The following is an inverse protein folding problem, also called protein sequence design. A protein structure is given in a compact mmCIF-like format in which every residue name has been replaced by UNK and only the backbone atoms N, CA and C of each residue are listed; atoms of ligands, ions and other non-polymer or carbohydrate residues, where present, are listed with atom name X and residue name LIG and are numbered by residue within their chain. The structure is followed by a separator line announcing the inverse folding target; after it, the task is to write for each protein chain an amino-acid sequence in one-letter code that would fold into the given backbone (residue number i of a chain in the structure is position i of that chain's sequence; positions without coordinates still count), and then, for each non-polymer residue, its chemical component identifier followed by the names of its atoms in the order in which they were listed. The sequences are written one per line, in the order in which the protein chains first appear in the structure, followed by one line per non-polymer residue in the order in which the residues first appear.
data_IF_484604744528
#
_entry.id   IF_484604744528
#
_cell.length_a   1.000
_cell.length_b   1.000
_cell.length_c   1.000
_cell.angle_alpha   90.00
_cell.angle_beta   90.00
_cell.angle_gamma   90.00
#
_symmetry.space_group_name_H-M   'P 1'
#
loop_
_entity.id
_entity.type
_entity.pdbx_description
1 polymer ?
#
# COMPACT_ATOMS: atom_id res chain seq x y z
N UNK A 1 9.76 -21.97 24.44
CA UNK A 1 9.95 -22.11 22.97
C UNK A 1 8.59 -22.48 22.42
N UNK A 2 8.86 -21.82 20.94
CA UNK A 2 7.47 -22.30 19.96
C UNK A 2 8.07 -22.82 18.60
N UNK A 3 6.54 -23.95 18.33
CA UNK A 3 6.78 -24.58 17.17
C UNK A 3 5.56 -23.87 15.89
N UNK A 4 5.90 -24.15 14.69
CA UNK A 4 4.97 -23.84 13.95
C UNK A 4 4.47 -25.05 13.70
N UNK A 5 2.82 -25.26 13.71
CA UNK A 5 2.64 -26.17 12.94
C UNK A 5 1.39 -25.99 11.78
N UNK A 6 1.08 -27.15 11.28
CA UNK A 6 0.40 -27.45 10.20
C UNK A 6 -0.61 -28.52 10.19
N UNK A 7 -2.32 -28.16 10.47
CA UNK A 7 -3.64 -28.72 10.53
C UNK A 7 -3.53 -29.44 9.29
N UNK A 8 -3.99 -31.27 9.71
CA UNK A 8 -4.13 -31.54 8.18
C UNK A 8 -5.33 -32.28 8.09
N UNK A 9 -6.32 -32.07 8.61
CA UNK A 9 -7.66 -32.04 9.25
C UNK A 9 -8.72 -31.01 8.80
N UNK A 10 -8.09 -29.49 8.63
CA UNK A 10 -8.77 -28.17 7.63
C UNK A 10 -8.59 -28.21 6.63
N UNK A 11 -9.56 -27.84 6.05
CA UNK A 11 -9.49 -27.24 4.53
C UNK A 11 -9.96 -26.33 4.04
N UNK A 12 -9.33 -25.16 4.31
CA UNK A 12 -7.99 -24.79 3.82
C UNK A 12 -6.98 -25.37 5.21
N UNK A 13 -5.82 -25.74 4.69
CA UNK A 13 -4.59 -26.44 5.63
C UNK A 13 -4.38 -25.15 6.59
N UNK A 14 -4.72 -24.91 7.85
CA UNK A 14 -4.46 -23.88 8.72
C UNK A 14 -2.90 -23.47 9.35
N UNK A 15 -2.44 -23.04 9.75
CA UNK A 15 -0.48 -23.04 10.12
C UNK A 15 -1.10 -22.09 11.72
N UNK A 16 -0.14 -22.45 12.51
CA UNK A 16 -0.65 -21.89 13.51
C UNK A 16 0.90 -21.85 14.83
N UNK A 17 0.96 -21.06 15.36
CA UNK A 17 2.10 -21.16 16.59
C UNK A 17 1.81 -21.75 17.67
N UNK A 18 2.85 -22.78 18.42
CA UNK A 18 2.21 -23.08 19.29
C UNK A 18 3.54 -23.35 20.21
N UNK A 19 3.00 -23.55 21.87
CA UNK A 19 4.54 -23.90 22.84
C UNK A 19 5.03 -25.48 22.69
N UNK A 20 5.93 -25.78 22.65
CA UNK A 20 6.47 -27.06 22.63
C UNK A 20 5.83 -28.17 23.71
N UNK A 21 5.25 -27.33 24.79
CA UNK A 21 4.29 -28.35 25.69
C UNK A 21 3.00 -28.95 25.38
N UNK A 22 2.72 -28.11 24.33
CA UNK A 22 1.12 -28.30 23.57
C UNK A 22 1.40 -29.91 22.19
N UNK A 23 2.65 -29.85 21.97
CA UNK A 23 2.64 -31.10 21.05
C UNK A 23 3.05 -32.08 21.69
N UNK A 24 2.53 -33.20 21.26
CA UNK A 24 3.36 -34.48 22.07
C UNK A 24 3.49 -35.55 20.97
N UNK A 25 4.66 -36.01 20.60
CA UNK A 25 4.93 -37.33 20.14
C UNK A 25 4.15 -38.55 19.52
N UNK A 26 3.50 -38.82 18.69
CA UNK A 26 2.90 -40.16 18.91
C UNK A 26 3.77 -41.69 19.09
N UNK A 27 3.47 -42.73 19.20
CA UNK A 27 4.03 -43.81 19.01
C UNK A 27 4.35 -44.11 17.44
N UNK A 28 3.17 -43.88 17.20
CA UNK A 28 3.10 -44.19 15.39
C UNK A 28 3.73 -42.97 14.15
N UNK A 29 5.06 -42.28 15.13
CA UNK A 29 5.64 -41.47 14.37
C UNK A 29 5.06 -40.05 14.05
N UNK A 30 4.05 -39.32 14.39
CA UNK A 30 3.25 -38.53 14.15
C UNK A 30 3.42 -37.08 15.49
N UNK A 31 2.94 -36.29 14.95
CA UNK A 31 2.93 -35.20 16.07
C UNK A 31 1.18 -35.38 16.58
N UNK A 32 1.04 -34.76 18.18
CA UNK A 32 -0.58 -34.30 18.15
C UNK A 32 -0.05 -33.51 19.41
N UNK A 33 -1.25 -32.52 18.91
CA UNK A 33 -1.52 -30.94 19.27
C UNK A 33 -2.74 -30.72 20.52
N UNK A 34 -2.49 -30.59 21.43
CA UNK A 34 -3.81 -30.30 22.08
C UNK A 34 -3.94 -28.70 21.88
N UNK A 35 -5.23 -28.73 22.09
CA UNK A 35 -5.93 -27.14 20.93
C UNK A 35 -6.85 -26.54 22.09
N UNK A 36 -6.88 -25.14 22.87
CA UNK A 36 -8.09 -24.94 23.75
C UNK A 36 -9.45 -25.10 23.02
N UNK A 37 -9.88 -24.63 23.30
CA UNK A 37 -11.79 -24.27 22.60
C UNK A 37 -12.06 -22.80 22.31
N UNK A 38 -11.12 -21.80 22.98
CA UNK A 38 -10.87 -20.55 22.68
C UNK A 38 -9.72 -19.96 23.26
N UNK A 39 -9.03 -18.45 22.75
CA UNK A 39 -8.34 -17.71 23.24
C UNK A 39 -6.80 -18.43 22.98
N UNK A 40 -6.64 -19.41 21.69
CA UNK A 40 -5.28 -20.10 21.62
C UNK A 40 -4.19 -19.15 22.02
N UNK A 41 -4.05 -18.39 20.66
CA UNK A 41 -3.12 -17.54 20.77
C UNK A 41 -2.87 -16.77 22.00
N UNK A 42 -3.88 -15.99 22.95
CA UNK A 42 -3.34 -15.41 23.88
C UNK A 42 -2.65 -16.32 25.19
N UNK A 43 -3.12 -17.84 25.41
CA UNK A 43 -2.77 -18.79 26.00
C UNK A 43 -1.50 -19.03 26.07
N UNK A 44 -1.25 -19.24 24.50
CA UNK A 44 0.44 -19.71 23.55
C UNK A 44 0.76 -18.39 23.80
N UNK A 45 0.75 -16.96 23.88
CA UNK A 45 1.44 -16.13 24.27
C UNK A 45 1.90 -16.03 26.03
N UNK A 46 1.06 -16.77 26.94
CA UNK A 46 0.81 -16.78 28.52
C UNK A 46 1.94 -18.18 28.92
N UNK A 47 1.96 -19.33 28.31
CA UNK A 47 3.02 -20.17 28.30
C UNK A 47 1.69 -21.27 28.85
N UNK A 48 0.63 -20.80 29.20
CA UNK A 48 -0.35 -21.69 29.48
C UNK A 48 -0.25 -23.65 28.81
N UNK A 49 -0.57 -24.30 30.23
CA UNK A 49 -0.42 -25.98 30.04
C UNK A 49 -1.35 -26.12 29.18
N UNK A 50 -1.49 -27.56 28.28
CA UNK A 50 -2.06 -28.06 27.72
C UNK A 50 -2.97 -28.92 28.76
N UNK A 51 -4.49 -28.71 29.01
CA UNK A 51 -5.41 -29.95 29.83
C UNK A 51 -5.79 -30.88 28.89
N UNK A 52 -5.29 -32.15 29.09
CA UNK A 52 -5.33 -33.18 28.42
C UNK A 52 -6.22 -33.44 28.19
N UNK A 53 -7.45 -33.10 29.18
CA UNK A 53 -8.75 -34.17 29.12
C UNK A 53 -9.94 -33.14 28.74
N UNK A 54 -9.58 -31.77 28.58
CA UNK A 54 -10.28 -30.77 28.39
C UNK A 54 -10.30 -30.03 26.74
N UNK A 55 -9.00 -30.07 26.46
CA UNK A 55 -8.59 -29.54 24.80
C UNK A 55 -8.97 -30.20 24.18
N UNK A 56 -8.91 -29.99 22.83
CA UNK A 56 -9.00 -31.08 21.26
C UNK A 56 -7.65 -30.88 21.04
N UNK A 57 -8.04 -32.25 20.44
CA UNK A 57 -6.45 -33.16 20.14
C UNK A 57 -6.63 -33.02 18.53
N UNK A 58 -5.75 -32.46 18.11
CA UNK A 58 -5.18 -32.32 16.34
C UNK A 58 -4.12 -33.35 15.84
N UNK A 59 -4.26 -33.58 14.63
CA UNK A 59 -3.19 -34.02 14.41
C UNK A 59 -2.32 -32.77 13.49
N UNK A 60 -0.70 -32.99 13.60
CA UNK A 60 -0.01 -31.56 13.06
C UNK A 60 1.11 -32.28 12.41
N UNK A 61 1.43 -31.66 11.48
CA UNK A 61 2.80 -31.60 11.10
C UNK A 61 3.99 -30.42 11.84
N UNK A 62 4.61 -30.56 12.37
CA UNK A 62 5.84 -29.62 12.83
C UNK A 62 6.55 -29.29 11.63
N UNK A 63 6.33 -28.03 11.25
CA UNK A 63 6.93 -27.66 10.28
C UNK A 63 8.62 -27.40 10.72
N UNK A 64 9.67 -28.19 10.01
CA UNK A 64 11.42 -28.42 10.14
C UNK A 64 11.78 -26.89 10.18
N UNK A 65 12.75 -26.63 11.18
CA UNK A 65 13.97 -25.43 11.53
C UNK A 65 12.71 -24.39 11.92
N UNK A 66 12.02 -24.62 11.80
CA UNK A 66 10.78 -23.09 12.79
C UNK A 66 10.48 -23.68 14.03
N UNK A 67 11.73 -23.32 15.33
CA UNK A 67 11.63 -23.61 16.68
C UNK A 67 12.49 -22.27 16.97
N UNK A 68 11.48 -21.67 17.78
CA UNK A 68 12.08 -20.23 18.50
C UNK A 68 11.51 -19.88 19.74
N UNK A 69 12.71 -19.07 20.61
CA UNK A 69 12.31 -18.65 21.94
C UNK A 69 10.91 -17.75 21.43
N UNK A 70 11.40 -17.08 20.82
CA UNK A 70 10.46 -15.71 20.65
C UNK A 70 9.07 -15.96 19.49
N UNK A 71 7.71 -15.26 20.42
CA UNK A 71 6.54 -15.74 19.84
C UNK A 71 6.63 -15.14 18.52
N UNK A 72 6.58 -14.01 18.34
CA UNK A 72 6.43 -12.71 17.35
C UNK A 72 7.42 -13.51 15.83
N UNK A 73 9.01 -13.80 16.45
CA UNK A 73 9.73 -14.35 14.98
C UNK A 73 8.91 -15.87 14.56
N UNK A 74 8.04 -16.28 15.92
CA UNK A 74 7.89 -17.90 15.18
C UNK A 74 6.35 -17.78 14.18
N UNK A 75 5.23 -16.24 14.62
CA UNK A 75 4.43 -15.92 14.38
C UNK A 75 4.66 -15.58 12.58
N UNK A 76 6.05 -14.91 12.64
CA UNK A 76 6.36 -14.25 10.98
C UNK A 76 6.40 -15.64 9.91
N UNK A 77 7.04 -16.59 10.85
CA UNK A 77 7.47 -18.37 10.17
C UNK A 77 5.42 -18.40 9.66
N UNK A 78 4.97 -18.67 10.44
CA UNK A 78 3.84 -18.67 10.58
C UNK A 78 2.83 -18.47 9.31
N UNK A 79 2.75 -16.79 9.41
CA UNK A 79 2.55 -16.38 8.21
C UNK A 79 3.09 -16.87 6.72
N UNK A 80 4.68 -16.79 6.56
CA UNK A 80 4.69 -16.93 6.10
C UNK A 80 4.92 -18.87 5.27
N UNK A 81 4.48 -19.67 6.15
CA UNK A 81 3.68 -21.23 5.56
C UNK A 81 2.74 -20.69 4.95
N UNK A 82 1.43 -20.26 6.00
CA UNK A 82 0.52 -20.13 4.95
C UNK A 82 0.49 -19.58 3.48
N UNK A 83 1.28 -18.20 3.66
CA UNK A 83 1.52 -17.75 2.06
C UNK A 83 1.54 -19.05 1.01
N UNK A 84 3.17 -19.95 1.70
CA UNK A 84 3.25 -20.49 0.49
C UNK A 84 2.58 -21.72 0.47
N UNK A 85 1.55 -22.26 1.37
CA UNK A 85 0.50 -23.19 0.84
C UNK A 85 -0.10 -23.07 0.25
N UNK A 86 -1.06 -21.21 0.68
CA UNK A 86 -1.51 -20.88 -0.48
C UNK A 86 -1.63 -21.35 -1.77
N UNK A 87 -0.01 -20.33 -2.55
CA UNK A 87 0.05 -20.69 -3.42
C UNK A 87 0.69 -22.32 -4.03
N UNK A 88 1.06 -23.13 -3.26
CA UNK A 88 0.62 -24.68 -3.80
C UNK A 88 -0.45 -25.43 -3.80
N UNK A 89 -1.13 -24.79 -3.25
CA UNK A 89 -3.01 -25.23 -3.28
C UNK A 89 -3.63 -25.03 -4.68
N UNK A 90 -3.04 -23.90 -5.60
CA UNK A 90 -3.79 -23.57 -6.27
C UNK A 90 -3.11 -24.58 -7.63
N UNK A 91 -2.17 -25.02 -7.81
CA UNK A 91 -1.90 -25.72 -8.94
C UNK A 91 -0.80 -27.08 -8.87
N UNK A 92 -1.28 -27.91 -8.51
CA UNK A 92 -1.14 -29.00 -8.82
C UNK A 92 -0.72 -30.07 -10.44
N UNK A 93 0.00 -29.32 -11.26
CA UNK A 93 0.78 -29.61 -12.17
C UNK A 93 1.33 -28.26 -13.29
N UNK A 94 2.88 -27.72 -12.67
CA UNK A 94 3.62 -27.25 -13.35
C UNK A 94 4.84 -27.50 -13.03
N UNK A 95 5.73 -27.98 -13.58
CA UNK A 95 6.83 -28.70 -14.28
C UNK A 95 7.89 -27.70 -13.65
N UNK A 96 9.15 -27.89 -12.95
CA UNK A 96 10.26 -26.55 -12.78
C UNK A 96 10.08 -25.57 -13.82
N UNK A 97 9.74 -23.94 -13.29
CA UNK A 97 10.27 -23.26 -14.41
C UNK A 97 11.48 -23.32 -14.77
N UNK A 98 12.58 -23.56 -15.80
CA UNK A 98 13.46 -23.25 -15.98
C UNK A 98 14.25 -21.66 -15.21
N UNK A 99 15.19 -21.36 -14.64
CA UNK A 99 15.55 -20.32 -14.04
C UNK A 99 15.79 -19.30 -15.26
N UNK A 100 15.28 -18.66 -15.79
CA UNK A 100 15.58 -17.81 -16.93
C UNK A 100 16.79 -16.75 -16.62
N UNK A 101 18.30 -17.09 -16.64
CA UNK A 101 19.07 -16.57 -16.61
C UNK A 101 19.31 -15.02 -17.95
N UNK A 102 19.34 -13.98 -16.92
CA UNK A 102 19.33 -12.80 -17.74
C UNK A 102 19.90 -12.93 -18.62
N UNK A 103 19.93 -11.59 -20.09
CA UNK A 103 19.64 -11.85 -21.81
C UNK A 103 21.19 -11.90 -21.70
N UNK A 104 22.28 -11.38 -20.77
CA UNK A 104 23.45 -10.84 -21.23
C UNK A 104 24.55 -12.05 -21.02
N UNK A 105 23.32 -13.41 -21.12
CA UNK A 105 24.93 -14.90 -20.97
C UNK A 105 23.91 -15.52 -22.00
N UNK A 106 23.53 -15.47 -23.30
CA UNK A 106 23.05 -15.95 -24.47
C UNK A 106 23.94 -16.46 -25.50
N UNK A 107 24.54 -17.39 -25.50
CA UNK A 107 25.34 -17.99 -26.54
C UNK A 107 24.41 -18.00 -27.29
N UNK A 108 24.19 -18.07 -29.03
CA UNK A 108 23.34 -18.82 -29.95
C UNK A 108 23.68 -20.03 -30.08
N UNK A 109 23.08 -20.71 -30.16
CA UNK A 109 23.18 -22.21 -30.56
C UNK A 109 22.01 -22.82 -31.35
N UNK A 110 21.84 -22.88 -32.53
CA UNK A 110 21.02 -23.65 -33.10
C UNK A 110 21.22 -24.84 -33.00
N UNK A 111 19.40 -26.00 -32.33
CA UNK A 111 19.11 -27.20 -32.87
C UNK A 111 18.12 -27.04 -32.75
N UNK A 112 17.33 -27.66 -33.82
CA UNK A 112 16.37 -28.60 -34.61
C UNK A 112 15.71 -29.47 -33.53
N UNK A 113 14.43 -29.19 -34.27
CA UNK A 113 12.85 -30.27 -33.90
C UNK A 113 12.34 -30.90 -33.04
N UNK A 114 11.20 -30.60 -32.40
CA UNK A 114 10.30 -31.93 -32.85
C UNK A 114 8.80 -31.32 -32.33
N UNK A 115 7.86 -31.85 -33.39
CA UNK A 115 6.16 -32.02 -33.33
C UNK A 115 6.24 -32.59 -32.44
N UNK A 116 5.08 -32.90 -32.02
CA UNK A 116 4.08 -33.82 -30.74
C UNK A 116 2.77 -33.57 -30.83
N UNK A 117 2.13 -34.07 -30.97
CA UNK A 117 0.60 -34.65 -31.51
C UNK A 117 -0.73 -35.04 -30.53
N UNK A 118 -1.33 -34.55 -31.41
CA UNK A 118 -2.84 -34.81 -30.21
C UNK A 118 -3.34 -36.42 -29.72
N UNK A 119 -3.45 -36.50 -28.54
CA UNK A 119 -3.13 -37.63 -27.70
C UNK A 119 -5.25 -37.68 -27.35
N UNK A 120 -5.90 -38.36 -28.18
CA UNK A 120 -7.17 -38.72 -28.08
C UNK A 120 -7.80 -39.70 -26.84
N UNK A 121 -8.28 -39.24 -25.52
CA UNK A 121 -8.66 -40.11 -24.39
C UNK A 121 -9.92 -40.94 -24.73
N UNK A 122 -9.54 -42.23 -24.53
CA UNK A 122 -11.14 -43.07 -24.10
C UNK A 122 -11.85 -43.04 -23.70
N UNK A 123 -13.04 -42.74 -23.59
CA UNK A 123 -14.79 -43.28 -22.71
C UNK A 123 -14.21 -44.81 -22.27
N UNK A 124 -14.30 -45.05 -20.87
CA UNK A 124 -14.34 -45.70 -20.68
C UNK A 124 -16.17 -45.96 -19.36
N UNK A 125 -17.12 -46.81 -20.49
CA UNK A 125 -18.29 -47.27 -19.98
C UNK A 125 -17.63 -48.30 -18.92
N UNK A 126 -18.27 -47.86 -17.35
CA UNK A 126 -18.08 -48.74 -16.47
C UNK A 126 -19.29 -48.74 -15.58
N UNK A 127 -20.10 -50.19 -15.34
CA UNK A 127 -21.37 -49.69 -14.51
C UNK A 127 -20.94 -50.11 -13.24
N UNK A 128 -21.39 -49.22 -12.52
CA UNK A 128 -21.17 -48.64 -11.16
C UNK A 128 -22.37 -49.41 -10.28
N UNK A 129 -21.81 -50.49 -9.90
CA UNK A 129 -22.49 -51.07 -9.15
C UNK A 129 -23.64 -50.47 -7.79
N UNK A 130 -24.35 -50.57 -6.91
CA UNK A 130 -24.98 -49.89 -6.05
C UNK A 130 -24.53 -49.88 -4.73
N UNK A 131 -23.58 -47.82 -4.94
CA UNK A 131 -23.45 -47.90 -3.37
C UNK A 131 -25.03 -47.37 -2.95
N UNK A 132 -24.79 -47.32 -1.66
CA UNK A 132 -26.12 -46.89 -0.72
C UNK A 132 -25.78 -45.61 -0.67
N UNK A 133 -26.85 -44.56 -1.65
CA UNK A 133 -27.34 -43.31 -1.56
C UNK A 133 -26.98 -42.68 -0.28
N UNK A 134 -25.98 -42.06 -0.12
CA UNK A 134 -25.37 -41.06 0.76
C UNK A 134 -26.59 -40.43 1.66
N UNK A 135 -26.91 -40.89 3.37
CA UNK A 135 -27.84 -40.25 3.73
C UNK A 135 -28.39 -38.39 3.35
N UNK A 136 -29.44 -38.93 2.64
CA UNK A 136 -29.86 -36.80 2.43
C UNK A 136 -29.77 -36.05 3.66
N UNK A 137 -28.94 -35.49 3.74
CA UNK A 137 -28.74 -34.52 5.30
C UNK A 137 -30.03 -33.66 4.95
N UNK A 138 -30.69 -33.83 6.09
CA UNK A 138 -31.90 -32.76 6.29
C UNK A 138 -31.29 -31.56 6.23
N UNK A 139 -30.99 -30.56 4.89
CA UNK A 139 -30.40 -29.34 5.21
C UNK A 139 -31.18 -27.76 5.13
N UNK A 140 -32.66 -28.53 4.42
CA UNK A 140 -33.42 -27.48 4.43
C UNK A 140 -33.18 -26.23 5.40
N UNK A 141 -33.74 -26.32 6.60
CA UNK A 141 -34.14 -25.80 7.95
C UNK A 141 -32.40 -24.81 8.33
N UNK A 142 -31.63 -25.05 7.79
CA UNK A 142 -30.29 -24.51 8.52
C UNK A 142 -29.89 -23.75 6.76
N UNK A 143 -29.74 -24.44 5.56
CA UNK A 143 -30.00 -23.71 4.43
C UNK A 143 -30.82 -22.09 4.32
N UNK A 144 -32.64 -22.82 4.69
CA UNK A 144 -33.19 -21.77 4.66
C UNK A 144 -32.48 -20.70 5.49
N UNK A 145 -32.41 -20.88 6.83
CA UNK A 145 -32.09 -20.09 7.45
C UNK A 145 -30.63 -19.28 7.23
N UNK A 146 -29.74 -19.55 7.20
CA UNK A 146 -28.39 -19.07 6.21
C UNK A 146 -29.21 -18.04 4.83
N UNK A 147 -29.72 -18.34 4.25
CA UNK A 147 -29.90 -17.61 3.16
C UNK A 147 -31.45 -16.69 3.61
N UNK A 148 -31.80 -16.40 3.80
CA UNK A 148 -32.75 -15.79 4.91
C UNK A 148 -31.86 -14.44 5.47
N UNK A 149 -30.70 -14.93 5.82
CA UNK A 149 -29.99 -14.16 6.49
C UNK A 149 -29.17 -13.35 5.51
N UNK A 150 -28.91 -13.90 4.80
CA UNK A 150 -27.73 -13.45 3.24
C UNK A 150 -28.35 -12.14 2.46
N UNK A 151 -30.30 -12.45 2.22
CA UNK A 151 -31.21 -11.62 2.15
C UNK A 151 -31.29 -10.31 3.08
N UNK A 152 -31.42 -10.52 4.04
CA UNK A 152 -31.53 -9.62 5.13
C UNK A 152 -30.11 -8.40 5.14
N UNK A 153 -28.78 -9.08 4.77
CA UNK A 153 -27.52 -8.49 4.81
C UNK A 153 -27.71 -7.83 3.44
N UNK A 154 -28.05 -8.07 2.32
CA UNK A 154 -28.28 -7.63 1.24
C UNK A 154 -29.03 -6.21 1.02
N UNK A 155 -30.38 -6.41 1.83
CA UNK A 155 -31.22 -5.81 1.92
C UNK A 155 -30.44 -4.22 3.07
N UNK A 156 -30.40 -4.64 3.71
CA UNK A 156 -29.63 -4.10 5.06
C UNK A 156 -28.20 -2.73 4.02
N UNK A 157 -27.55 -3.49 3.37
CA UNK A 157 -26.17 -2.78 2.95
C UNK A 157 -27.26 -1.99 1.29
N UNK A 158 -28.35 -2.34 0.66
CA UNK A 158 -29.10 -1.36 -0.12
C UNK A 158 -29.45 0.19 0.90
N UNK A 159 -29.92 -0.16 1.85
CA UNK A 159 -30.78 0.77 3.01
C UNK A 159 -28.89 1.71 3.11
N UNK A 160 -28.05 1.35 3.75
CA UNK A 160 -26.79 2.18 3.79
C UNK A 160 -26.46 2.44 2.73
N UNK A 161 -26.30 2.24 1.41
CA UNK A 161 -26.30 2.75 0.38
C UNK A 161 -27.00 4.37 -0.22
N UNK A 162 -28.67 3.69 0.22
CA UNK A 162 -29.32 5.01 -0.09
C UNK A 162 -29.30 6.28 0.84
N UNK A 163 -29.01 5.78 2.32
CA UNK A 163 -28.83 6.75 3.50
C UNK A 163 -27.68 7.69 3.07
N UNK A 164 -26.19 6.78 2.31
CA UNK A 164 -25.19 7.66 2.10
C UNK A 164 -25.40 8.25 0.81
N UNK A 165 -25.94 7.39 -0.16
CA UNK A 165 -26.65 8.54 -1.51
C UNK A 165 -27.46 9.81 -1.07
N UNK A 166 -28.10 10.28 0.22
CA UNK A 166 -29.13 11.13 0.27
C UNK A 166 -28.35 11.74 1.72
N UNK A 167 -27.28 11.44 2.39
CA UNK A 167 -26.69 12.29 3.31
C UNK A 167 -25.76 13.03 2.56
N UNK A 168 -24.73 12.41 1.47
CA UNK A 168 -23.45 13.06 0.56
C UNK A 168 -24.96 13.68 -0.37
N UNK A 169 -25.09 15.09 -0.28
CA UNK A 169 -25.36 15.44 -1.27
C UNK A 169 -24.94 15.21 -2.40
N UNK A 170 -25.48 14.96 -3.46
CA UNK A 170 -25.29 14.45 -5.02
C UNK A 170 -24.35 15.76 -5.79
N UNK A 171 -24.25 16.85 -4.79
CA UNK A 171 -22.84 17.56 -5.26
C UNK A 171 -21.64 16.55 -6.10
N UNK A 172 -21.85 16.27 -7.19
CA UNK A 172 -21.29 15.62 -8.11
C UNK A 172 -19.38 15.40 -7.20
N UNK A 173 -18.93 14.16 -6.54
CA UNK A 173 -17.62 14.41 -6.18
C UNK A 173 -16.61 13.91 -7.37
N UNK A 174 -16.69 14.90 -8.74
CA UNK A 174 -15.91 15.79 -9.57
C UNK A 174 -14.84 16.03 -8.41
N UNK A 175 -14.02 15.34 -8.54
CA UNK A 175 -12.43 15.33 -7.83
C UNK A 175 -12.10 16.97 -8.71
N UNK A 176 -12.12 17.89 -7.99
CA UNK A 176 -11.80 18.92 -8.33
C UNK A 176 -10.43 19.35 -8.83
N UNK A 177 -9.42 18.34 -8.40
CA UNK A 177 -7.98 18.34 -8.66
C UNK A 177 -7.83 16.82 -9.37
N UNK A 178 -8.21 17.06 -11.01
CA UNK A 178 -7.41 15.48 -11.31
C UNK A 178 -6.46 15.09 -11.75
N UNK A 179 -5.34 16.09 -11.82
CA UNK A 179 -4.04 15.85 -11.25
C UNK A 179 -3.52 17.02 -10.30
N UNK A 180 -1.96 16.78 -9.51
CA UNK A 180 -1.65 17.86 -8.45
C UNK A 180 -0.61 19.05 -9.70
N UNK A 181 -1.34 20.18 -9.36
CA UNK A 181 -0.46 20.89 -10.27
C UNK A 181 1.32 21.04 -10.26
N UNK A 182 1.77 20.55 -11.20
CA UNK A 182 3.02 20.09 -11.54
C UNK A 182 3.91 21.66 -11.68
N UNK A 183 3.46 22.54 -12.54
CA UNK A 183 3.40 23.71 -13.50
C UNK A 183 3.53 25.19 -12.23
N UNK A 184 3.91 26.06 -12.79
CA UNK A 184 3.64 27.51 -11.52
C UNK A 184 2.29 27.78 -12.30
N UNK A 185 2.50 28.09 -13.38
CA UNK A 185 0.85 28.50 -14.59
C UNK A 185 -0.27 27.66 -14.17
N UNK A 186 -0.18 26.44 -13.72
CA UNK A 186 -1.08 25.77 -13.15
C UNK A 186 -1.62 26.01 -11.99
N UNK A 187 -0.60 26.28 -11.26
CA UNK A 187 -0.90 27.03 -9.82
C UNK A 187 -1.69 28.11 -9.87
N UNK A 188 -1.19 29.01 -10.93
CA UNK A 188 -1.57 30.69 -11.14
C UNK A 188 -3.32 30.68 -12.02
N UNK A 189 -3.51 29.47 -12.75
CA UNK A 189 -4.70 29.47 -13.31
C UNK A 189 -5.42 28.94 -12.38
N UNK A 190 -5.50 27.99 -11.25
CA UNK A 190 -6.06 27.56 -9.73
C UNK A 190 -6.29 28.56 -8.94
N UNK A 191 -5.95 29.36 -8.91
CA UNK A 191 -5.80 30.71 -7.82
C UNK A 191 -6.22 31.69 -8.95
N UNK A 192 -6.50 32.05 -9.72
CA UNK A 192 -7.53 32.53 -10.48
C UNK A 192 -8.60 32.24 -10.56
N UNK A 193 -8.61 30.84 -10.76
CA UNK A 193 -10.69 29.89 -10.87
C UNK A 193 -10.76 30.13 -9.01
N UNK A 194 -10.17 30.07 -7.96
CA UNK A 194 -10.84 30.51 -6.72
C UNK A 194 -11.18 31.63 -6.45
N UNK A 195 -11.02 32.98 -6.97
CA UNK A 195 -10.88 33.73 -6.80
C UNK A 195 -12.41 34.02 -8.03
N UNK A 196 -12.45 33.52 -8.83
CA UNK A 196 -13.64 33.81 -9.93
C UNK A 196 -14.83 32.87 -9.46
N UNK A 197 -14.48 32.07 -9.02
CA UNK A 197 -16.15 30.69 -8.88
C UNK A 197 -15.65 30.18 -7.44
N UNK A 198 -16.76 30.63 -6.73
CA UNK A 198 -16.88 30.82 -5.34
C UNK A 198 -17.33 29.44 -4.84
N UNK A 199 -18.09 28.97 -5.81
CA UNK A 199 -19.00 27.44 -5.96
C UNK A 199 -17.74 26.30 -5.82
N UNK A 200 -16.66 27.09 -6.96
CA UNK A 200 -15.24 25.68 -6.85
C UNK A 200 -14.73 25.99 -5.74
N UNK A 201 -14.41 26.91 -5.11
CA UNK A 201 -13.33 27.35 -3.80
C UNK A 201 -14.55 26.08 -2.56
N UNK A 202 -15.39 26.78 -2.71
CA UNK A 202 -16.30 25.74 -1.51
C UNK A 202 -16.24 24.00 -1.65
N UNK A 203 -16.48 23.86 -2.89
CA UNK A 203 -16.16 22.28 -3.53
C UNK A 203 -15.05 21.72 -3.17
N UNK A 204 -13.59 22.66 -3.67
CA UNK A 204 -12.02 22.74 -3.38
C UNK A 204 -11.89 22.28 -1.72
N UNK A 205 -12.54 23.10 -0.57
CA UNK A 205 -12.30 22.73 0.64
C UNK A 205 -12.99 21.86 1.16
N UNK A 206 -14.39 21.19 0.64
CA UNK A 206 -15.23 19.99 1.04
C UNK A 206 -14.31 18.74 0.98
N UNK A 207 -13.25 18.66 -0.54
CA UNK A 207 -12.52 18.23 -1.12
C UNK A 207 -12.04 17.71 -0.13
N UNK A 208 -10.53 19.00 0.15
CA UNK A 208 -9.48 18.81 0.75
C UNK A 208 -9.94 18.49 2.68
N UNK A 209 -11.14 18.86 2.80
CA UNK A 209 -11.37 18.60 4.27
C UNK A 209 -11.49 17.15 4.36
N UNK A 210 -12.20 16.58 3.44
CA UNK A 210 -12.31 14.83 3.27
C UNK A 210 -11.42 14.52 3.50
N UNK A 211 -9.88 14.42 3.12
CA UNK A 211 -8.59 14.13 2.99
C UNK A 211 -7.87 14.40 4.46
N UNK A 212 -8.39 14.91 5.21
CA UNK A 212 -8.24 14.95 6.84
C UNK A 212 -7.00 14.01 7.29
N UNK A 213 -6.09 14.09 7.88
CA UNK A 213 -5.43 13.55 8.91
C UNK A 213 -5.51 13.30 10.52
N UNK A 214 -5.64 12.47 11.37
CA UNK A 214 -5.73 12.71 12.77
C UNK A 214 -4.70 13.59 13.63
N UNK A 215 -4.08 14.28 12.68
CA UNK A 215 -2.79 15.70 13.34
C UNK A 215 -3.24 16.57 12.31
N UNK A 216 -2.68 18.09 12.36
CA UNK A 216 -3.05 19.08 11.97
C UNK A 216 -1.77 19.18 10.91
N UNK A 217 -0.10 18.45 11.41
CA UNK A 217 0.46 18.69 10.47
C UNK A 217 0.73 17.73 9.07
N UNK A 218 -0.29 16.33 9.80
CA UNK A 218 -0.31 15.48 8.64
C UNK A 218 -1.14 15.87 7.58
N UNK A 219 -2.11 16.36 8.38
CA UNK A 219 -3.48 17.10 6.80
C UNK A 219 -2.95 18.16 6.20
N UNK A 220 -1.88 18.70 6.72
CA UNK A 220 -1.57 20.02 5.49
C UNK A 220 -0.27 19.40 4.56
N UNK A 221 -0.07 18.31 5.40
CA UNK A 221 0.99 17.47 4.24
C UNK A 221 0.68 16.75 3.39
N UNK A 222 -0.85 16.35 3.38
CA UNK A 222 -1.72 15.35 2.89
C UNK A 222 -2.00 16.47 1.25
N UNK A 223 -2.39 17.84 1.79
CA UNK A 223 -3.54 18.99 1.16
C UNK A 223 -2.30 19.42 0.42
N UNK A 224 -1.20 19.70 0.83
CA UNK A 224 -0.17 20.42 0.05
C UNK A 224 0.20 19.27 -0.61
N UNK A 225 0.79 18.01 -0.94
CA UNK A 225 0.61 17.10 -1.67
C UNK A 225 0.27 16.97 -2.84
N UNK A 226 -1.61 17.02 -2.34
CA UNK A 226 -2.94 16.87 -3.58
C UNK A 226 -2.32 18.16 -4.22
N UNK A 227 -2.37 19.18 -3.77
CA UNK A 227 -2.57 20.41 -4.79
C UNK A 227 -1.49 20.37 -5.63
N UNK A 228 -0.07 20.34 -5.45
CA UNK A 228 1.56 20.19 -5.97
C UNK A 228 2.32 19.14 -5.72
N UNK A 229 3.12 19.74 -6.83
CA UNK A 229 4.33 18.52 -6.67
C UNK A 229 5.40 19.34 -5.93
N UNK A 230 6.14 18.67 -5.14
CA UNK A 230 7.40 18.60 -4.14
C UNK A 230 8.59 19.86 -5.09
N UNK A 231 8.81 19.87 -6.48
CA UNK A 231 9.40 20.69 -7.41
C UNK A 231 8.69 22.40 -7.46
N UNK A 232 7.40 22.34 -7.57
CA UNK A 232 6.55 23.58 -7.77
C UNK A 232 6.65 24.24 -6.21
N UNK A 233 6.74 23.42 -5.18
CA UNK A 233 6.84 24.16 -3.58
C UNK A 233 7.79 24.99 -3.24
N UNK A 234 8.78 24.28 -3.92
CA UNK A 234 10.35 24.60 -3.94
C UNK A 234 10.54 26.10 -4.16
N UNK A 235 9.96 26.95 -5.82
CA UNK A 235 9.87 27.87 -5.84
C UNK A 235 9.13 29.30 -4.94
N UNK A 236 8.21 28.65 -3.84
CA UNK A 236 7.17 29.35 -2.82
C UNK A 236 8.23 29.17 -1.25
N UNK A 237 7.61 30.66 -0.70
CA UNK A 237 7.79 30.49 0.84
C UNK A 237 7.11 31.67 1.48
N UNK A 238 6.49 31.47 2.79
CA UNK A 238 5.43 31.61 3.01
C UNK A 238 5.40 33.78 3.09
N UNK A 239 6.39 34.06 3.20
CA UNK A 239 6.97 35.77 3.11
C UNK A 239 7.01 36.53 1.91
N UNK A 240 7.91 35.34 0.92
CA UNK A 240 7.93 35.71 -0.27
C UNK A 240 9.54 36.47 -0.22
N UNK A 241 10.69 36.43 0.56
CA UNK A 241 11.84 37.40 0.12
C UNK A 241 12.48 36.80 -0.72
N UNK A 242 12.93 35.89 -0.81
CA UNK A 242 13.71 35.05 -2.37
C UNK A 242 12.87 34.45 -3.10
N UNK A 243 11.83 33.74 -2.72
CA UNK A 243 10.78 33.43 -3.37
C UNK A 243 9.41 33.66 -3.58
N UNK A 244 8.31 33.06 -4.54
CA UNK A 244 7.34 33.40 -4.40
C UNK A 244 6.61 33.34 -3.43
N UNK A 245 5.98 34.30 -2.26
CA UNK A 245 5.41 34.49 -1.67
C UNK A 245 3.62 33.44 -1.62
N UNK A 246 3.71 32.29 -0.55
CA UNK A 246 2.90 31.57 -0.78
C UNK A 246 1.11 32.23 0.05
N UNK A 247 1.85 33.18 1.15
CA UNK A 247 0.96 34.15 1.59
C UNK A 247 -0.53 34.62 0.75
N UNK A 248 0.52 35.00 0.35
CA UNK A 248 -0.54 36.17 -0.93
C UNK A 248 -1.34 35.32 -1.49
N UNK A 249 -1.37 33.99 -1.45
CA UNK A 249 -2.18 33.27 -2.74
C UNK A 249 -3.89 33.01 -2.06
N UNK A 250 -4.72 32.84 -2.35
CA UNK A 250 -5.85 32.78 -2.24
C UNK A 250 -6.16 31.21 -1.31
N UNK A 251 -4.83 29.90 -2.19
CA UNK A 251 -4.97 29.03 -1.61
C UNK A 251 -4.96 28.62 -0.22
N UNK A 252 -3.85 29.76 -0.05
CA UNK A 252 -3.82 29.58 1.70
C UNK A 252 -5.39 29.61 2.70
N UNK A 253 -6.09 30.48 2.15
CA UNK A 253 -7.77 30.72 2.64
C UNK A 253 -8.29 29.38 2.18
N UNK A 254 -8.05 28.88 1.71
CA UNK A 254 -8.50 27.56 1.11
C UNK A 254 -8.46 26.52 2.02
N UNK A 255 -7.10 26.24 2.23
CA UNK A 255 -6.19 25.13 3.14
C UNK A 255 -6.77 25.66 4.95
N UNK A 256 -6.16 27.13 5.13
CA UNK A 256 -7.09 27.25 6.53
C UNK A 256 -8.41 26.83 6.53
N UNK A 257 -9.44 26.96 5.99
CA UNK A 257 -10.92 27.03 5.55
C UNK A 257 -10.59 24.93 6.00
N UNK A 258 -10.46 24.74 5.18
CA UNK A 258 -10.00 22.89 5.29
C UNK A 258 -9.86 22.32 6.45
N UNK A 259 -8.65 22.86 6.76
CA UNK A 259 -7.94 22.49 8.29
C UNK A 259 -8.55 22.77 9.52
N UNK A 260 -9.51 24.38 9.21
CA UNK A 260 -10.30 24.02 10.28
C UNK A 260 -11.34 23.35 10.27
N UNK A 261 -12.10 23.19 9.34
CA UNK A 261 -12.86 22.09 9.14
C UNK A 261 -12.32 20.56 9.81
N UNK A 262 -11.12 20.22 9.50
CA UNK A 262 -10.63 19.03 10.09
C UNK A 262 -10.48 18.68 11.58
N UNK A 263 -10.17 19.87 12.01
CA UNK A 263 -9.42 20.08 13.45
C UNK A 263 -10.22 21.42 13.92
N UNK A 264 -11.40 21.26 14.77
CA UNK A 264 -12.00 21.98 15.39
C UNK A 264 -11.26 22.71 16.39
N UNK A 265 -11.16 23.93 16.50
CA UNK A 265 -10.72 25.05 17.33
C UNK A 265 -9.07 25.21 17.15
N UNK A 266 -8.44 24.69 15.71
CA UNK A 266 -6.89 25.11 15.23
C UNK A 266 -7.55 26.81 15.20
N UNK A 267 -6.30 27.60 15.93
CA UNK A 267 -6.26 28.50 15.22
C UNK A 267 -5.18 29.04 13.61
N UNK A 268 -4.94 29.65 12.76
CA UNK A 268 -4.99 29.77 11.32
C UNK A 268 -3.38 30.24 11.66
N UNK A 269 -3.11 30.84 12.81
CA UNK A 269 -1.50 30.86 12.74
C UNK A 269 -1.38 29.69 13.02
N UNK A 270 -1.69 28.47 13.97
CA UNK A 270 -1.12 26.88 13.86
C UNK A 270 -1.45 26.53 12.67
N UNK A 271 -2.02 26.55 11.67
CA UNK A 271 -2.26 26.36 10.00
C UNK A 271 -0.98 26.18 9.12
N UNK A 272 -0.73 27.89 9.37
CA UNK A 272 0.41 28.58 8.30
C UNK A 272 1.94 28.34 9.06
N UNK A 273 1.97 27.95 10.43
CA UNK A 273 3.07 27.31 10.66
C UNK A 273 3.58 26.40 10.46
N UNK A 274 2.45 25.04 10.58
CA UNK A 274 2.74 23.92 9.70
C UNK A 274 3.07 24.01 8.20
N UNK A 275 2.07 25.12 7.83
CA UNK A 275 2.31 25.10 5.94
C UNK A 275 3.78 25.70 5.74
N UNK A 276 4.39 26.49 6.86
CA UNK A 276 5.74 27.35 6.67
C UNK A 276 6.66 26.58 6.90
N UNK A 277 6.67 25.19 7.81
CA UNK A 277 7.33 24.23 8.12
C UNK A 277 7.71 23.35 6.92
N UNK A 278 6.37 23.23 6.53
CA UNK A 278 6.22 21.74 4.83
C UNK A 278 7.04 22.73 3.86
N UNK A 279 6.93 23.94 3.44
CA UNK A 279 7.98 24.65 2.60
C UNK A 279 8.91 24.44 2.43
N UNK A 280 9.23 24.92 4.14
CA UNK A 280 11.26 24.70 4.29
C UNK A 280 11.61 23.63 4.04
N UNK A 281 11.05 22.55 4.28
CA UNK A 281 11.00 20.98 4.10
C UNK A 281 11.24 20.64 2.71
N UNK A 282 10.47 21.14 1.88
CA UNK A 282 9.85 20.68 0.38
C UNK A 282 11.79 21.00 -0.64
N UNK A 283 12.48 21.70 -0.04
CA UNK A 283 13.98 21.25 -0.81
C UNK A 283 14.37 20.00 -0.86
N UNK A 284 14.09 18.95 0.53
CA UNK A 284 14.79 18.01 0.61
C UNK A 284 14.15 16.89 0.21
N UNK A 285 13.02 17.02 -0.25
CA UNK A 285 12.10 16.00 -0.45
C UNK A 285 12.67 15.26 -2.07
N UNK A 286 12.01 14.18 -1.77
CA UNK A 286 12.80 13.48 -3.33
C UNK A 286 12.03 14.13 -4.67
N UNK A 287 13.01 14.35 -5.49
CA UNK A 287 12.38 15.82 -6.61
C UNK A 287 12.48 16.91 -6.00
N UNK A 288 12.91 17.38 -5.34
CA UNK A 288 13.41 18.82 -4.86
C UNK A 288 14.59 18.81 -5.41
N UNK A 289 15.12 19.95 -6.02
CA UNK A 289 16.37 20.30 -6.89
C UNK A 289 17.36 20.15 -5.81
N UNK A 290 17.60 20.13 -4.43
CA UNK A 290 18.04 20.14 -3.66
C UNK A 290 19.68 18.88 -3.38
N UNK A 291 19.48 17.60 -4.27
CA UNK A 291 20.60 16.94 -4.36
C UNK A 291 20.79 16.98 -6.16
N UNK A 292 20.90 17.52 -6.69
CA UNK A 292 21.68 17.97 -7.90
C UNK A 292 22.84 18.05 -6.94
N UNK A 293 23.90 17.35 -6.96
CA UNK A 293 25.06 17.48 -5.82
C UNK A 293 25.43 18.37 -6.69
N UNK A 294 26.14 19.89 -5.95
CA UNK A 294 27.56 19.98 -6.01
C UNK A 294 28.38 19.00 -6.53
N UNK A 295 28.41 18.42 -7.76
CA UNK A 295 29.59 17.69 -8.27
C UNK A 295 30.44 18.96 -8.53
N UNK A 296 31.29 18.51 -7.83
CA UNK A 296 32.64 18.92 -7.28
C UNK A 296 33.31 19.49 -8.50
N UNK A 297 33.74 20.97 -8.93
CA UNK A 297 34.41 21.55 -9.89
C UNK A 297 35.67 20.90 -9.90
N UNK A 298 36.49 20.84 -9.14
CA UNK A 298 38.16 20.55 -8.82
C UNK A 298 38.45 19.89 -9.07
N UNK A 299 38.11 18.18 -9.95
CA UNK A 299 39.00 17.29 -10.95
C UNK A 299 38.42 17.22 -12.45
N UNK A 300 38.94 18.61 -13.13
CA UNK A 300 39.34 18.43 -13.99
C UNK A 300 40.37 19.52 -14.80
N UNK A 301 41.82 19.08 -14.27
CA UNK A 301 42.84 19.68 -14.58
C UNK A 301 43.54 18.77 -15.38
N UNK A 302 43.13 18.89 -16.48
CA UNK A 302 44.70 18.17 -17.46
C UNK A 302 44.17 18.85 -18.99
N UNK A 303 45.06 20.07 -19.05
CA UNK A 303 46.18 19.88 -19.48
C UNK A 303 46.26 20.33 -21.27
N UNK A 304 47.10 21.16 -21.37
CA UNK A 304 47.50 21.26 -22.91
C UNK A 304 45.98 21.49 -24.19
N UNK A 305 45.98 23.14 -24.83
CA UNK A 305 45.69 23.40 -25.95
C UNK A 305 46.52 25.36 -26.24
N UNK A 306 48.15 25.06 -26.08
CA UNK A 306 48.44 26.37 -27.02
C UNK A 306 47.57 27.17 -28.07
N UNK A 307 47.37 28.64 -27.87
CA UNK A 307 47.40 28.75 -28.99
C UNK A 307 46.57 30.34 -29.04
N UNK A 308 46.95 31.23 -30.13
CA UNK A 308 47.84 32.71 -29.46
C UNK A 308 47.06 34.11 -29.34
N UNK A 309 47.93 34.51 -28.52
CA UNK A 309 47.32 35.93 -28.42
C UNK A 309 46.86 36.62 -29.91
N UNK A 310 45.78 37.46 -29.31
CA UNK A 310 45.18 38.60 -30.48
C UNK A 310 44.65 39.86 -29.48
N UNK A 311 45.85 40.03 -29.12
CA UNK A 311 45.70 41.98 -28.69
C UNK A 311 44.52 42.93 -29.18
N UNK A 312 43.80 43.65 -28.93
CA UNK A 312 43.47 44.90 -29.56
C UNK A 312 42.61 45.62 -27.87
N UNK A 313 42.75 47.11 -27.86
CA UNK A 313 42.17 47.34 -26.70
C UNK A 313 41.23 48.72 -27.20
N UNK A 314 40.53 48.83 -26.91
CA UNK A 314 39.31 49.92 -27.38
C UNK A 314 37.92 50.48 -26.37
N UNK A 315 37.86 51.72 -26.01
CA UNK A 315 37.16 52.79 -25.74
C UNK A 315 36.10 52.40 -25.04
N UNK A 316 35.94 52.94 -23.39
CA UNK A 316 34.90 53.70 -23.20
C UNK A 316 33.74 54.19 -23.42
N UNK A 317 33.05 55.19 -22.32
CA UNK A 317 31.47 54.64 -22.18
C UNK A 317 30.74 55.97 -23.11
N UNK A 318 29.52 55.88 -23.53
CA UNK A 318 28.74 56.80 -23.80
C UNK A 318 27.58 56.70 -23.13
N UNK A 319 27.21 57.76 -22.33
CA UNK A 319 25.89 58.50 -21.72
C UNK A 319 24.89 58.80 -23.22
N UNK A 320 23.89 58.41 -22.94
CA UNK A 320 22.77 58.78 -23.18
C UNK A 320 21.52 59.03 -22.43
N UNK A 321 21.31 60.29 -21.69
CA UNK A 321 20.05 61.04 -21.34
C UNK A 321 18.79 60.94 -22.35
N UNK A 322 17.62 60.60 -22.23
CA UNK A 322 16.92 61.30 -22.99
C UNK A 322 15.12 60.89 -22.46
N UNK A 323 14.78 62.34 -21.69
CA UNK A 323 13.43 62.46 -21.81
C UNK A 323 12.32 62.27 -20.84
#
# INVERSE_FOLDING_TARGET
MFHVVEFYKENPVTVAVVPKTWVVKTTKGGFLCYWPRSGASQKARKGFHPDKEKWQRFSVKVVDNCTTSDYEKALRWAKRAETQLNVNSSSKEQLSRPHVLPARFRHDSDSDTTQIEDGNAPKASGRAADLPRPPHYHGDAFTTRVLTKMDQILEAQQDLRKLLSTAVPARGVMDPLPKASSTEDQLQALCSRLTREDQYREQLITFLALDGASTLGKTVRRMMSRLGTTALWFLYSMRGRKKKSFGDLPLLQVLVKACTTCHPGIRIVDVEREVAEFLKHAPFKKGGSGKVGKANPSALVSDDSDGPDTNSPGQSPSSLLLF
#
